data_IF_768159190870
#
_entry.id   IF_768159190870
#
_cell.length_a   1.000
_cell.length_b   1.000
_cell.length_c   1.000
_cell.angle_alpha   90.00
_cell.angle_beta   90.00
_cell.angle_gamma   90.00
#
_symmetry.space_group_name_H-M   'P 1'
#
loop_
_entity.id
_entity.type
_entity.pdbx_description
1 polymer ?
#
# COMPACT_ATOMS: atom_id res chain seq x y z
N UNK A 1 -10.99 9.98 -10.01
CA UNK A 1 -9.59 9.75 -9.84
C UNK A 1 -9.33 9.07 -8.90
N UNK A 2 -8.20 8.01 -8.96
CA UNK A 2 -7.90 6.67 -8.47
C UNK A 2 -7.11 7.14 -7.36
N UNK A 3 -7.34 6.81 -6.38
CA UNK A 3 -6.44 7.11 -5.03
C UNK A 3 -5.38 6.30 -4.89
N UNK A 4 -4.71 6.52 -4.92
CA UNK A 4 -2.85 5.72 -4.94
C UNK A 4 -2.55 5.81 -3.52
N UNK A 5 -1.63 4.97 -2.76
CA UNK A 5 -1.19 4.79 -1.68
C UNK A 5 0.82 4.77 -1.53
N UNK A 6 1.28 5.12 -1.21
CA UNK A 6 2.88 4.65 -1.34
C UNK A 6 3.35 3.89 0.19
N UNK A 7 4.13 2.80 -0.53
CA UNK A 7 4.74 1.95 0.36
C UNK A 7 5.20 2.05 1.67
N UNK A 8 5.69 3.45 2.14
CA UNK A 8 6.19 4.02 3.40
C UNK A 8 5.12 4.42 4.08
N UNK A 9 3.94 4.36 3.85
CA UNK A 9 2.76 4.49 4.75
C UNK A 9 2.29 3.86 5.24
N UNK A 10 2.78 2.02 5.03
CA UNK A 10 2.52 0.99 5.65
C UNK A 10 4.02 0.68 6.78
N UNK A 11 3.94 0.02 8.02
CA UNK A 11 4.85 -0.52 8.18
C UNK A 11 6.18 -0.99 8.07
N UNK A 12 7.07 -0.53 8.18
CA UNK A 12 8.42 -1.46 7.39
C UNK A 12 8.70 -2.41 7.96
N UNK A 13 8.05 -3.48 8.82
CA UNK A 13 7.83 -5.04 8.80
C UNK A 13 6.46 -5.32 8.03
N UNK A 14 5.39 -4.52 7.25
CA UNK A 14 4.60 -5.45 6.43
C UNK A 14 4.96 -6.07 5.55
N UNK A 15 4.10 -7.24 5.31
CA UNK A 15 4.66 -7.72 4.22
C UNK A 15 3.54 -7.19 2.66
N UNK A 16 3.86 -7.45 1.71
CA UNK A 16 3.44 -6.63 -0.01
C UNK A 16 1.99 -7.55 0.39
N UNK A 17 1.84 -8.50 1.09
CA UNK A 17 -0.17 -9.14 1.25
C UNK A 17 -0.50 -8.33 1.99
N UNK A 18 0.03 -8.17 3.67
CA UNK A 18 -0.54 -6.64 4.58
C UNK A 18 -0.95 -5.43 3.78
N UNK A 19 0.27 -5.19 2.95
CA UNK A 19 0.40 -3.92 2.18
C UNK A 19 -0.86 -3.55 1.46
N UNK A 20 -0.84 -4.56 0.62
CA UNK A 20 -2.17 -4.74 -0.57
C UNK A 20 -3.59 -4.95 0.29
N UNK A 21 -3.56 -5.73 1.77
CA UNK A 21 -4.78 -6.09 2.18
C UNK A 21 -5.37 -4.91 2.55
N UNK A 22 -4.00 -4.26 3.74
CA UNK A 22 -4.75 -2.81 4.40
C UNK A 22 -5.13 -1.68 3.22
N UNK A 23 -4.69 -1.64 1.89
CA UNK A 23 -4.60 -0.20 1.23
C UNK A 23 -6.14 -0.47 1.07
N UNK A 24 -6.56 -2.11 -0.18
CA UNK A 24 -7.97 -2.28 -0.03
C UNK A 24 -9.35 -1.82 0.82
N UNK A 25 -8.38 -2.57 2.08
CA UNK A 25 -9.21 -2.04 3.58
C UNK A 25 -9.99 -0.25 3.30
N UNK A 26 -8.63 0.25 3.47
CA UNK A 26 -8.99 1.61 3.25
C UNK A 26 -9.52 2.16 2.17
N UNK A 27 -9.68 1.63 0.85
CA UNK A 27 -10.38 2.23 -0.52
C UNK A 27 -9.11 2.85 -1.27
N UNK A 28 -8.09 2.84 -1.14
CA UNK A 28 -7.25 2.83 -2.08
C UNK A 28 -7.37 1.83 -3.31
N UNK A 29 -6.89 2.67 -4.75
CA UNK A 29 -6.84 1.94 -5.75
C UNK A 29 -5.85 1.09 -6.33
N UNK A 30 -4.60 1.51 -5.44
CA UNK A 30 -3.20 0.90 -6.21
C UNK A 30 -2.03 1.52 -4.90
N UNK A 31 -0.93 1.05 -4.87
CA UNK A 31 0.01 0.57 -3.91
C UNK A 31 1.58 0.91 -4.70
N UNK A 32 1.88 2.33 -4.66
CA UNK A 32 3.06 2.30 -4.92
C UNK A 32 3.90 1.93 -4.80
N UNK A 33 4.93 1.02 -5.10
CA UNK A 33 5.75 0.22 -5.01
C UNK A 33 7.39 0.76 -5.43
N UNK A 34 8.39 1.06 -4.28
CA UNK A 34 9.52 1.76 -4.21
C UNK A 34 10.79 0.37 -4.56
N UNK A 35 11.34 -0.04 -4.88
CA UNK A 35 12.24 -0.42 -5.38
C UNK A 35 13.46 0.19 -4.39
N UNK A 36 14.08 -0.52 -3.81
CA UNK A 36 15.68 -0.36 -2.80
C UNK A 36 16.72 -0.35 -4.25
#
# INVERSE_FOLDING_TARGET
>A
MKKGINQWAFPGNATFRDIFTLAAKYGFAGVELCPD
#
